data_IF_751574159967
#
_entry.id   IF_751574159967
#
_cell.length_a   1.000
_cell.length_b   1.000
_cell.length_c   1.000
_cell.angle_alpha   90.00
_cell.angle_beta   90.00
_cell.angle_gamma   90.00
#
_symmetry.space_group_name_H-M   'P 1'
#
loop_
_entity.id
_entity.type
_entity.pdbx_description
1 polymer ?
#
# COMPACT_ATOMS: atom_id res chain seq x y z
N UNK A 1 -47.73 31.50 -13.14
CA UNK A 1 -47.44 30.17 -12.75
C UNK A 1 -45.72 30.25 -12.41
N UNK A 2 -46.24 29.30 -11.12
CA UNK A 2 -45.02 28.65 -10.14
C UNK A 2 -44.44 27.91 -11.11
N UNK A 3 -42.97 27.98 -11.80
CA UNK A 3 -42.13 26.98 -11.77
C UNK A 3 -41.54 26.40 -11.03
N UNK A 4 -41.27 25.53 -9.89
CA UNK A 4 -40.90 24.58 -9.43
C UNK A 4 -39.94 23.92 -9.90
N UNK A 5 -38.25 24.54 -9.87
CA UNK A 5 -37.44 23.65 -10.00
C UNK A 5 -37.29 23.02 -9.35
N UNK A 6 -37.18 21.67 -9.22
CA UNK A 6 -36.95 20.65 -8.93
C UNK A 6 -35.23 20.44 -9.38
N UNK A 7 -34.98 20.82 -8.74
CA UNK A 7 -32.81 20.44 -8.60
C UNK A 7 -32.87 19.08 -8.25
N UNK A 8 -32.69 18.08 -8.84
CA UNK A 8 -32.53 16.98 -8.66
C UNK A 8 -30.73 16.42 -8.16
N UNK A 9 -31.15 16.25 -7.13
CA UNK A 9 -29.79 15.85 -6.38
C UNK A 9 -28.73 13.99 -6.94
N UNK A 10 -28.04 14.81 -8.15
CA UNK A 10 -27.65 13.33 -8.67
C UNK A 10 -26.31 13.46 -7.53
N UNK A 11 -27.08 11.83 -7.00
CA UNK A 11 -25.83 11.37 -6.00
C UNK A 11 -24.83 10.52 -6.92
N UNK A 12 -23.24 11.37 -6.53
CA UNK A 12 -22.41 10.34 -7.52
C UNK A 12 -22.27 9.14 -6.74
N UNK A 13 -22.45 8.10 -7.62
CA UNK A 13 -22.36 7.21 -7.33
C UNK A 13 -20.53 6.32 -7.45
N UNK A 14 -20.17 5.99 -6.35
CA UNK A 14 -18.55 6.34 -6.12
C UNK A 14 -18.03 5.62 -6.56
N UNK A 15 -16.60 5.63 -7.10
CA UNK A 15 -16.15 4.52 -7.94
C UNK A 15 -15.16 3.54 -6.27
N UNK A 16 -16.29 2.26 -6.40
CA UNK A 16 -15.50 1.50 -5.80
C UNK A 16 -14.57 0.24 -6.25
N UNK A 17 -13.71 0.97 -7.11
CA UNK A 17 -12.91 -0.20 -7.56
C UNK A 17 -11.24 -0.23 -7.74
N UNK A 18 -10.98 1.05 -6.60
CA UNK A 18 -9.81 1.04 -6.46
C UNK A 18 -8.85 -0.05 -5.83
N UNK A 19 -9.81 -0.26 -4.76
CA UNK A 19 -9.34 -1.02 -3.80
C UNK A 19 -10.16 -1.83 -2.71
N UNK A 20 -9.67 -3.24 -2.44
CA UNK A 20 -10.65 -4.46 -2.84
C UNK A 20 -9.94 -5.47 -1.34
N UNK A 21 -10.12 -5.69 -0.41
CA UNK A 21 -10.34 -6.61 1.19
C UNK A 21 -10.87 -7.97 0.74
N UNK A 22 -10.42 -9.37 0.37
CA UNK A 22 -11.40 -10.35 0.51
C UNK A 22 -11.92 -10.45 2.41
N UNK A 23 -11.12 -9.84 3.17
CA UNK A 23 -11.50 -10.11 4.13
C UNK A 23 -11.33 -8.29 5.73
N UNK A 24 -12.25 -7.91 5.40
CA UNK A 24 -11.75 -6.93 6.57
C UNK A 24 -11.78 -7.19 8.12
N UNK A 25 -10.71 -6.65 8.95
CA UNK A 25 -10.65 -7.39 10.05
C UNK A 25 -11.72 -6.49 11.05
N UNK A 26 -12.41 -5.59 10.64
CA UNK A 26 -13.17 -4.41 11.35
C UNK A 26 -14.33 -4.97 11.49
N UNK A 27 -15.11 -5.62 10.57
CA UNK A 27 -16.21 -6.70 10.40
C UNK A 27 -16.34 -8.05 10.52
N UNK A 28 -15.23 -8.27 10.58
CA UNK A 28 -15.16 -9.89 10.59
C UNK A 28 -13.63 -10.60 11.57
N UNK A 29 -13.73 -11.84 11.59
CA UNK A 29 -12.32 -11.95 12.24
C UNK A 29 -11.46 -13.18 10.41
N UNK A 30 -10.21 -12.12 10.57
CA UNK A 30 -9.88 -12.44 9.30
C UNK A 30 -8.55 -13.32 10.23
N UNK A 31 -7.29 -14.29 8.65
CA UNK A 31 -6.20 -14.50 9.00
C UNK A 31 -5.45 -13.49 9.85
N UNK A 32 -3.91 -13.65 10.22
CA UNK A 32 -3.30 -13.06 10.27
C UNK A 32 -2.16 -12.47 8.90
N UNK A 33 -1.79 -11.13 8.52
CA UNK A 33 -1.10 -10.86 7.63
C UNK A 33 0.06 -11.42 7.82
N UNK A 34 0.64 -11.49 6.26
CA UNK A 34 1.79 -12.45 6.08
C UNK A 34 2.76 -10.86 6.42
N UNK A 35 3.81 -10.72 7.43
CA UNK A 35 4.78 -9.81 7.68
C UNK A 35 6.57 -10.01 7.35
N UNK A 36 6.53 -8.50 6.77
CA UNK A 36 7.93 -8.78 6.31
C UNK A 36 8.87 -8.30 7.76
N UNK A 37 9.47 -9.48 7.77
CA UNK A 37 10.30 -9.63 9.00
C UNK A 37 11.44 -9.74 8.88
N UNK A 38 11.81 -8.33 8.65
CA UNK A 38 13.04 -7.73 8.36
C UNK A 38 13.07 -6.27 8.45
N UNK A 39 14.02 -5.68 8.57
CA UNK A 39 14.17 -3.94 8.84
C UNK A 39 13.77 -3.62 7.50
N UNK A 40 14.67 -3.87 6.69
CA UNK A 40 14.47 -3.53 5.06
C UNK A 40 14.57 -4.45 4.23
N UNK A 41 13.75 -4.17 3.67
CA UNK A 41 13.92 -4.85 1.95
C UNK A 41 14.15 -4.01 0.45
N UNK A 42 14.88 -4.90 -0.18
CA UNK A 42 15.12 -4.16 -1.59
C UNK A 42 14.56 -4.95 -2.30
N UNK A 43 14.07 -4.74 -3.62
CA UNK A 43 13.97 -5.32 -5.08
C UNK A 43 14.36 -4.72 -5.86
N UNK A 44 14.99 -5.42 -6.76
CA UNK A 44 15.68 -4.51 -8.30
C UNK A 44 15.20 -5.64 -9.44
N UNK A 45 13.91 -4.85 -10.13
CA UNK A 45 13.42 -5.72 -11.12
C UNK A 45 14.17 -5.77 -12.34
N UNK A 46 15.45 -4.99 -12.64
CA UNK A 46 16.15 -5.46 -13.71
C UNK A 46 16.90 -6.16 -13.48
N UNK A 47 17.12 -7.27 -12.34
CA UNK A 47 17.31 -8.59 -12.12
C UNK A 47 16.30 -9.45 -12.19
N UNK A 48 15.26 -8.87 -12.82
CA UNK A 48 14.00 -10.20 -12.77
C UNK A 48 12.85 -10.50 -11.60
N UNK A 49 12.04 -11.62 -11.97
CA UNK A 49 11.10 -11.76 -11.06
C UNK A 49 11.45 -11.47 -9.29
N UNK A 50 10.47 -11.59 -8.56
CA UNK A 50 11.00 -11.69 -6.92
C UNK A 50 9.82 -12.41 -6.36
N UNK A 51 10.06 -13.62 -5.68
CA UNK A 51 9.09 -14.88 -5.28
C UNK A 51 7.97 -13.73 -3.80
N UNK A 52 8.74 -12.60 -3.49
CA UNK A 52 7.68 -11.59 -2.50
C UNK A 52 6.74 -10.53 -3.29
N UNK A 53 6.60 -11.06 -4.64
CA UNK A 53 5.77 -10.74 -5.66
C UNK A 53 4.53 -11.13 -6.12
N UNK A 54 3.39 -11.24 -6.17
CA UNK A 54 2.98 -11.56 -7.15
C UNK A 54 1.44 -11.02 -8.38
N UNK A 55 1.56 -11.13 -9.43
CA UNK A 55 0.63 -10.59 -10.22
C UNK A 55 -0.88 -10.93 -9.53
N UNK A 56 -1.97 -9.98 -9.62
CA UNK A 56 -3.15 -10.02 -8.87
C UNK A 56 -4.28 -10.11 -10.19
N UNK A 57 -3.45 -9.51 -11.30
CA UNK A 57 -4.66 -9.40 -12.38
C UNK A 57 -3.30 -9.00 -13.60
N UNK A 58 -3.77 -9.29 -14.89
CA UNK A 58 -2.58 -9.49 -16.14
C UNK A 58 -1.43 -10.07 -16.54
N UNK A 59 -0.14 -9.33 -16.88
CA UNK A 59 0.81 -9.89 -16.95
C UNK A 59 1.55 -8.80 -16.66
N UNK A 60 3.17 -8.82 -16.53
CA UNK A 60 4.22 -8.26 -16.62
C UNK A 60 5.07 -8.59 -17.19
N UNK A 61 5.98 -7.44 -17.84
CA UNK A 61 7.27 -7.71 -18.62
C UNK A 61 8.67 -7.13 -17.76
N UNK A 62 9.34 -7.90 -17.75
CA UNK A 62 11.19 -7.67 -17.14
C UNK A 62 12.48 -7.49 -18.24
N UNK A 63 12.57 -6.72 -17.78
CA UNK A 63 13.90 -6.25 -18.77
C UNK A 63 15.11 -5.64 -17.86
N UNK A 64 16.07 -5.73 -18.14
CA UNK A 64 17.38 -5.48 -17.47
C UNK A 64 17.81 -3.36 -17.83
N UNK A 65 16.79 -2.92 -18.13
CA UNK A 65 17.03 -1.45 -18.60
C UNK A 65 15.72 -0.69 -18.04
N UNK A 66 14.45 -1.32 -17.75
CA UNK A 66 13.28 -0.78 -17.25
C UNK A 66 12.85 -1.43 -16.19
N UNK A 67 13.73 -2.69 -15.78
CA UNK A 67 12.96 -3.72 -14.42
C UNK A 67 11.45 -3.65 -15.00
N UNK A 68 10.94 -3.65 -14.28
CA UNK A 68 9.15 -4.19 -14.16
C UNK A 68 8.63 -3.04 -15.21
N UNK A 69 7.65 -3.38 -16.13
CA UNK A 69 6.84 -3.35 -16.75
C UNK A 69 5.21 -3.75 -17.28
N UNK A 70 4.33 -2.59 -17.01
CA UNK A 70 2.81 -2.81 -16.88
C UNK A 70 2.27 -2.10 -18.08
N UNK A 71 1.61 -2.81 -18.79
CA UNK A 71 1.65 -2.22 -20.40
C UNK A 71 -0.18 -2.55 -20.71
N UNK A 72 -1.01 -1.67 -20.86
CA UNK A 72 -2.23 -1.41 -21.54
C UNK A 72 -2.15 -1.56 -23.08
N UNK A 73 -2.63 -2.41 -23.74
CA UNK A 73 -2.89 -2.01 -24.89
C UNK A 73 -4.13 -2.23 -25.43
N UNK A 74 -5.22 -2.89 -24.63
CA UNK A 74 -6.66 -2.50 -25.00
C UNK A 74 -7.68 -2.42 -23.55
N UNK A 75 -8.93 -2.21 -23.70
CA UNK A 75 -9.59 -1.56 -22.91
C UNK A 75 -9.44 -2.21 -21.88
N UNK A 76 -9.65 -4.08 -21.38
CA UNK A 76 -9.71 -4.71 -20.12
C UNK A 76 -8.29 -4.75 -19.65
N UNK A 77 -7.22 -4.63 -20.21
CA UNK A 77 -6.04 -4.37 -19.54
C UNK A 77 -5.87 -3.45 -17.97
N UNK A 78 -5.66 -4.04 -17.21
CA UNK A 78 -5.29 -3.37 -15.49
C UNK A 78 -4.24 -4.22 -15.29
N UNK A 79 -2.92 -4.50 -15.94
CA UNK A 79 -2.00 -5.82 -15.06
C UNK A 79 -1.71 -4.98 -13.89
N UNK A 80 -1.63 -5.54 -12.89
CA UNK A 80 -1.56 -5.19 -10.96
C UNK A 80 -1.06 -6.19 -10.21
N UNK A 81 -0.10 -6.13 -9.78
CA UNK A 81 1.10 -6.53 -9.01
C UNK A 81 1.22 -6.06 -7.33
N UNK A 82 1.02 -6.89 -6.32
CA UNK A 82 1.34 -7.07 -4.95
C UNK A 82 2.19 -7.70 -4.31
N UNK A 83 2.84 -6.90 -3.48
CA UNK A 83 3.65 -7.33 -2.05
C UNK A 83 2.89 -8.58 -1.69
N UNK A 84 3.81 -10.04 -1.40
CA UNK A 84 3.40 -11.47 -0.45
C UNK A 84 3.32 -10.92 0.93
N UNK A 85 4.08 -10.00 1.46
CA UNK A 85 3.68 -9.20 2.67
C UNK A 85 3.27 -7.91 2.92
N UNK A 86 3.30 -7.94 4.12
CA UNK A 86 2.21 -6.62 4.38
C UNK A 86 4.23 -6.07 5.57
N UNK A 87 4.34 -4.49 5.76
CA UNK A 87 4.71 -4.14 6.65
C UNK A 87 4.19 -2.64 7.42
N UNK A 88 5.20 -3.11 8.18
CA UNK A 88 4.00 -1.95 9.77
C UNK A 88 4.52 -0.76 9.83
N UNK A 89 4.08 0.80 9.27
CA UNK A 89 5.10 1.92 9.24
C UNK A 89 6.71 1.60 8.94
N UNK A 90 7.22 3.10 8.38
CA UNK A 90 8.00 2.88 7.83
C UNK A 90 8.27 4.13 6.67
N UNK A 91 9.16 3.21 5.71
CA UNK A 91 9.12 4.34 4.31
C UNK A 91 8.93 3.38 3.32
N UNK A 92 8.23 3.82 2.05
CA UNK A 92 8.37 3.06 0.63
C UNK A 92 9.10 4.06 -0.04
N UNK A 93 10.11 3.50 -1.00
CA UNK A 93 10.77 3.65 -1.96
C UNK A 93 10.17 3.51 -3.53
N UNK A 94 9.74 3.74 -4.33
CA UNK A 94 9.94 3.41 -5.69
C UNK A 94 10.19 4.11 -6.57
N UNK A 95 11.49 3.51 -7.58
CA UNK A 95 11.94 4.31 -9.01
C UNK A 95 11.24 4.30 -10.13
N UNK A 96 9.87 4.81 -10.57
CA UNK A 96 9.00 4.71 -11.37
C UNK A 96 8.95 5.52 -12.86
N UNK A 97 8.22 5.37 -13.66
CA UNK A 97 8.01 5.99 -14.86
C UNK A 97 6.91 5.59 -14.75
N UNK A 98 5.87 6.89 -15.38
CA UNK A 98 4.23 6.62 -15.47
C UNK A 98 3.62 6.04 -16.93
N UNK A 99 2.98 5.21 -17.14
CA UNK A 99 2.15 5.47 -18.10
C UNK A 99 1.44 6.98 -18.68
N UNK A 100 2.28 7.01 -20.23
CA UNK A 100 1.23 7.87 -20.81
C UNK A 100 0.03 7.81 -21.24
N UNK A 101 -0.71 8.57 -21.86
CA UNK A 101 -1.76 8.49 -22.34
C UNK A 101 -3.02 9.27 -21.62
N UNK A 102 -4.04 10.06 -22.26
CA UNK A 102 -5.31 10.41 -21.59
C UNK A 102 -5.98 9.41 -20.92
N UNK A 103 -6.49 9.22 -20.11
CA UNK A 103 -7.79 8.45 -18.87
C UNK A 103 -6.91 7.07 -18.71
N UNK A 104 -5.13 7.10 -18.82
CA UNK A 104 -4.56 6.31 -18.23
C UNK A 104 -3.88 6.79 -17.00
N UNK A 105 -4.35 5.56 -15.86
CA UNK A 105 -3.65 5.89 -14.62
C UNK A 105 -2.68 4.81 -14.16
N UNK A 106 -1.32 5.29 -13.64
CA UNK A 106 -0.61 4.48 -13.26
C UNK A 106 -0.71 4.71 -11.26
N UNK A 107 -0.06 3.79 -10.94
CA UNK A 107 -0.32 3.53 -9.12
C UNK A 107 0.70 2.61 -8.51
N UNK A 108 1.11 3.70 -7.46
CA UNK A 108 1.88 2.75 -6.21
C UNK A 108 1.00 3.22 -5.05
N UNK A 109 0.37 2.01 -4.67
CA UNK A 109 -0.33 2.33 -3.52
C UNK A 109 0.35 1.33 -2.24
N UNK A 110 -0.35 1.74 -0.70
CA UNK A 110 -0.30 0.83 0.09
C UNK A 110 -1.56 0.89 0.46
N UNK A 111 -1.99 -0.45 0.74
CA UNK A 111 -3.49 -1.01 1.09
C UNK A 111 -3.11 -1.64 2.48
N UNK A 112 -4.01 -1.54 3.46
CA UNK A 112 -4.60 -2.58 4.10
C UNK A 112 -5.37 -3.35 4.01
N UNK A 113 -5.82 -4.59 5.10
CA UNK A 113 -6.44 -5.42 5.16
C UNK A 113 -8.31 -4.38 4.93
N UNK A 114 -8.14 -3.65 6.18
CA UNK A 114 -9.26 -2.93 6.46
C UNK A 114 -8.91 -1.49 5.54
N UNK A 115 -8.41 -1.25 5.02
CA UNK A 115 -8.80 -0.07 3.42
C UNK A 115 -8.04 0.85 3.90
N UNK A 116 -7.32 0.85 4.85
CA UNK A 116 -6.30 2.16 4.82
C UNK A 116 -5.64 2.10 3.74
N UNK A 117 -5.18 3.40 3.31
CA UNK A 117 -4.77 3.22 1.73
C UNK A 117 -3.90 4.77 2.00
N UNK A 118 -2.68 4.47 1.05
CA UNK A 118 -1.89 5.42 0.78
C UNK A 118 -1.00 5.44 -0.56
N UNK A 119 -1.28 6.49 -1.24
CA UNK A 119 -0.70 6.25 -2.73
C UNK A 119 -0.46 7.34 -3.40
N UNK A 120 0.13 7.21 -4.55
CA UNK A 120 0.82 7.63 -6.05
C UNK A 120 -0.44 7.43 -6.87
N UNK A 121 -0.81 8.58 -7.56
CA UNK A 121 -1.28 8.61 -8.90
C UNK A 121 -1.00 9.53 -9.80
N UNK A 122 -0.70 8.68 -10.90
CA UNK A 122 -0.38 9.82 -12.29
C UNK A 122 -1.39 9.61 -13.17
N UNK A 123 -2.05 10.60 -13.72
CA UNK A 123 -2.51 10.49 -14.80
C UNK A 123 -1.68 11.01 -16.39
N UNK A 124 -1.75 9.58 -16.83
CA UNK A 124 -0.92 9.63 -18.28
C UNK A 124 -0.93 10.92 -19.71
N UNK A 125 -2.19 12.00 -19.11
CA UNK A 125 -2.47 13.08 -19.64
C UNK A 125 -1.97 14.22 -19.10
N UNK A 126 -1.36 14.24 -18.03
CA UNK A 126 -0.83 15.13 -17.39
C UNK A 126 0.73 14.84 -16.79
N UNK A 127 1.39 15.12 -18.15
CA UNK A 127 3.17 14.42 -17.53
C UNK A 127 4.00 15.62 -16.42
N UNK A 128 3.38 16.39 -15.80
CA UNK A 128 4.47 17.58 -15.12
C UNK A 128 3.60 17.69 -13.75
N UNK A 129 2.60 16.26 -13.08
CA UNK A 129 2.11 16.55 -12.10
C UNK A 129 1.85 14.95 -11.63
N UNK A 130 1.71 14.87 -10.36
CA UNK A 130 1.40 13.66 -10.02
C UNK A 130 0.62 13.75 -8.70
N UNK A 131 -0.72 12.83 -8.48
CA UNK A 131 -1.33 12.88 -7.14
C UNK A 131 -1.35 12.11 -5.74
N UNK A 132 -1.31 12.51 -4.63
CA UNK A 132 -1.45 11.97 -3.56
C UNK A 132 -2.92 11.83 -3.07
N UNK A 133 -3.18 10.63 -2.39
CA UNK A 133 -4.10 10.52 -2.05
C UNK A 133 -4.03 9.47 -0.50
N UNK A 134 -5.50 9.88 0.13
CA UNK A 134 -5.17 8.48 1.30
C UNK A 134 -6.60 8.12 1.62
N UNK A 135 -7.00 6.52 2.05
CA UNK A 135 -8.14 6.93 2.73
C UNK A 135 -8.22 5.99 4.18
N UNK A 136 -8.56 6.16 5.32
CA UNK A 136 -8.69 5.95 6.03
C UNK A 136 -10.03 4.42 6.07
N UNK A 137 -9.82 3.19 6.44
CA UNK A 137 -10.96 2.13 6.39
C UNK A 137 -11.62 2.35 5.24
N UNK A 138 -11.64 2.39 4.53
CA UNK A 138 -12.31 2.58 3.96
C UNK A 138 -13.56 3.70 3.10
N UNK A 139 -13.20 4.37 3.94
CA UNK A 139 -13.84 5.63 4.12
C UNK A 139 -13.66 6.45 2.87
N UNK A 140 -14.98 6.36 1.87
CA UNK A 140 -15.49 7.26 0.57
C UNK A 140 -16.37 8.51 1.08
N UNK A 141 -16.48 8.67 2.33
CA UNK A 141 -17.50 10.05 2.44
C UNK A 141 -16.94 11.09 1.42
N UNK A 142 -15.98 11.56 1.49
CA UNK A 142 -15.31 12.70 0.83
C UNK A 142 -14.13 12.69 0.02
N UNK A 143 -13.86 13.30 -0.91
CA UNK A 143 -12.94 13.04 -1.93
C UNK A 143 -12.14 14.48 -1.80
N UNK A 144 -11.83 15.24 -0.78
CA UNK A 144 -11.16 16.40 -0.52
C UNK A 144 -9.83 15.96 0.29
N UNK A 145 -9.20 14.63 -0.46
CA UNK A 145 -8.05 14.08 0.35
C UNK A 145 -6.99 14.16 -0.89
N UNK A 146 -7.44 13.77 -1.99
CA UNK A 146 -6.53 14.10 -2.98
C UNK A 146 -5.61 15.66 -2.90
N UNK A 147 -4.03 15.56 -3.42
CA UNK A 147 -3.52 16.76 -3.61
C UNK A 147 -2.73 16.14 -5.02
N UNK A 148 -2.55 17.41 -5.57
CA UNK A 148 -1.87 17.51 -6.84
C UNK A 148 -0.50 17.80 -6.72
N UNK A 149 0.42 17.54 -6.64
CA UNK A 149 2.06 18.04 -6.45
C UNK A 149 2.49 18.18 -8.03
N UNK A 150 3.73 18.86 -8.41
CA UNK A 150 4.47 19.22 -9.48
C UNK A 150 5.59 17.98 -9.65
N UNK A 151 6.06 17.29 -10.40
CA UNK A 151 7.01 16.82 -10.77
C UNK A 151 7.18 16.99 -12.25
N UNK A 152 8.01 16.64 -12.94
CA UNK A 152 8.94 16.94 -14.26
C UNK A 152 8.65 15.74 -15.12
N UNK A 153 7.91 15.68 -16.25
CA UNK A 153 8.14 14.82 -17.21
C UNK A 153 8.03 13.00 -16.59
N UNK A 154 6.82 13.04 -15.33
CA UNK A 154 7.02 11.86 -15.11
C UNK A 154 6.55 10.61 -16.26
N UNK A 155 6.06 10.65 -17.05
CA UNK A 155 6.43 9.47 -18.03
C UNK A 155 7.97 9.25 -18.77
N UNK A 156 8.76 10.42 -18.88
CA UNK A 156 9.98 9.87 -19.73
C UNK A 156 10.99 9.59 -18.37
N UNK A 157 10.73 10.16 -17.33
CA UNK A 157 11.77 10.86 -16.58
C UNK A 157 11.81 9.64 -15.16
N UNK A 158 12.67 9.10 -14.87
CA UNK A 158 12.67 8.11 -13.87
C UNK A 158 12.87 9.13 -12.71
N UNK A 159 11.99 8.95 -11.52
CA UNK A 159 11.75 10.04 -10.22
C UNK A 159 11.62 8.77 -9.18
N UNK A 160 12.47 9.50 -8.13
CA UNK A 160 12.25 9.05 -7.17
C UNK A 160 11.05 9.04 -6.15
N UNK A 161 9.85 8.29 -5.74
CA UNK A 161 8.64 8.29 -5.15
C UNK A 161 8.76 7.70 -3.58
N UNK A 162 8.45 8.59 -2.56
CA UNK A 162 9.05 7.94 -1.46
C UNK A 162 7.72 8.86 -0.63
N UNK A 163 7.23 7.21 0.31
CA UNK A 163 6.16 7.51 1.12
C UNK A 163 6.99 7.35 2.33
N UNK A 164 7.23 8.12 3.62
CA UNK A 164 7.58 7.80 5.12
C UNK A 164 5.92 7.58 5.90
N UNK A 165 6.01 7.05 6.20
CA UNK A 165 4.51 6.51 7.06
C UNK A 165 4.93 6.17 8.79
N UNK A 166 4.62 7.40 9.18
CA UNK A 166 4.46 6.94 10.81
C UNK A 166 3.12 6.73 11.29
N UNK A 167 3.02 6.73 12.61
CA UNK A 167 1.99 6.73 13.52
C UNK A 167 1.56 8.28 13.82
N UNK A 168 2.67 9.03 13.40
CA UNK A 168 2.27 10.65 13.64
C UNK A 168 1.74 11.39 12.49
N UNK A 169 2.48 11.05 10.90
CA UNK A 169 1.86 11.57 10.04
C UNK A 169 2.94 10.89 9.03
N UNK A 170 2.27 11.16 7.60
CA UNK A 170 2.77 10.62 6.46
C UNK A 170 3.53 11.67 5.86
N UNK A 171 4.30 11.53 5.12
CA UNK A 171 4.70 12.34 4.13
C UNK A 171 5.12 12.08 2.53
N UNK A 172 5.20 12.90 1.95
CA UNK A 172 5.46 12.16 0.26
C UNK A 172 6.74 12.83 -0.24
N UNK A 173 7.51 12.34 -0.61
CA UNK A 173 8.53 13.08 -1.10
C UNK A 173 8.92 12.50 -2.44
N UNK A 174 9.44 13.30 -3.72
CA UNK A 174 9.59 13.30 -4.64
C UNK A 174 11.27 13.90 -4.85
N UNK A 175 12.02 12.81 -5.38
CA UNK A 175 13.21 13.21 -5.53
C UNK A 175 13.95 13.41 -4.35
N UNK A 176 13.32 13.20 -3.21
CA UNK A 176 13.99 13.16 -1.90
C UNK A 176 13.54 14.59 -1.16
N UNK A 177 12.75 15.62 -1.97
CA UNK A 177 11.86 16.49 -1.45
C UNK A 177 10.54 16.51 -0.93
N UNK A 178 10.48 16.70 -0.10
CA UNK A 178 8.81 16.56 0.49
C UNK A 178 8.04 17.64 -0.38
N UNK A 179 6.61 16.96 -0.54
CA UNK A 179 5.95 17.57 -1.43
C UNK A 179 4.22 17.76 -0.88
N UNK A 180 4.07 16.87 0.06
CA UNK A 180 3.25 16.71 0.91
C UNK A 180 3.04 16.31 2.09
N UNK A 181 2.82 16.80 3.55
CA UNK A 181 2.38 15.96 4.83
C UNK A 181 1.24 15.81 5.23
N UNK A 182 0.63 15.10 5.96
CA UNK A 182 -0.15 14.90 6.54
C UNK A 182 -0.22 14.78 7.77
N UNK A 183 -0.82 15.12 8.91
CA UNK A 183 -0.55 14.93 10.62
C UNK A 183 -1.47 13.93 10.46
N UNK A 184 -1.54 13.11 11.38
CA UNK A 184 -2.54 11.91 11.95
C UNK A 184 -3.81 13.08 12.45
N UNK A 185 -3.89 14.08 13.31
CA UNK A 185 -5.13 14.58 13.84
C UNK A 185 -5.61 14.99 12.25
N UNK A 186 -5.24 15.78 10.99
CA UNK A 186 -5.97 16.54 10.18
C UNK A 186 -6.58 15.36 9.49
N UNK A 187 -6.51 13.86 9.76
CA UNK A 187 -7.57 12.58 9.06
C UNK A 187 -8.37 12.97 9.82
N UNK A 188 -8.94 13.46 10.15
CA UNK A 188 -10.23 13.13 11.29
C UNK A 188 -9.95 13.12 12.21
N UNK A 189 -9.14 13.91 13.27
CA UNK A 189 -8.96 13.68 14.44
C UNK A 189 -7.68 12.02 14.39
N UNK A 190 -7.50 11.56 13.27
CA UNK A 190 -6.43 10.46 13.33
C UNK A 190 -7.67 9.09 12.89
N UNK A 191 -8.77 9.18 13.14
CA UNK A 191 -9.90 7.85 12.77
C UNK A 191 -9.63 7.56 11.06
N UNK A 192 -9.92 8.96 10.55
CA UNK A 192 -9.04 8.02 8.89
C UNK A 192 -7.84 8.50 9.19
N UNK A 193 -6.77 8.42 9.33
CA UNK A 193 -5.31 8.18 9.45
C UNK A 193 -4.73 7.11 9.10
N UNK A 194 -4.25 6.44 8.03
CA UNK A 194 -3.57 5.35 7.69
C UNK A 194 -2.66 4.62 8.61
N UNK A 195 -3.07 3.51 9.26
CA UNK A 195 -2.42 3.52 10.65
C UNK A 195 -2.23 1.63 11.15
N UNK A 196 -2.87 0.94 9.57
CA UNK A 196 -2.59 -0.29 9.94
C UNK A 196 -1.77 -1.24 8.81
N UNK A 197 -1.45 -2.31 9.06
CA UNK A 197 -0.50 -2.74 8.09
C UNK A 197 -0.50 -3.05 6.73
N UNK A 198 0.31 -2.79 5.84
CA UNK A 198 -0.19 -2.28 4.61
C UNK A 198 0.90 -3.22 3.69
N UNK A 199 0.54 -4.07 2.50
CA UNK A 199 1.27 -4.10 1.59
C UNK A 199 1.15 -2.74 -0.04
N UNK A 200 1.93 -3.24 -0.50
CA UNK A 200 2.64 -2.44 -1.50
C UNK A 200 1.69 -2.86 -2.93
N UNK A 201 1.36 -2.12 -3.92
CA UNK A 201 0.42 -2.78 -4.69
C UNK A 201 1.05 -1.86 -5.98
N UNK A 202 1.00 -2.16 -6.83
CA UNK A 202 1.57 -1.80 -8.27
C UNK A 202 0.75 -1.63 -9.27
N UNK A 203 0.57 -1.00 -10.52
CA UNK A 203 0.05 -1.21 -11.26
C UNK A 203 -0.78 0.00 -12.65
N UNK A 204 -1.10 -0.50 -13.54
CA UNK A 204 -2.00 0.76 -14.34
C UNK A 204 -3.14 0.32 -14.77
N UNK A 205 -3.84 1.19 -14.59
CA UNK A 205 -5.70 0.40 -15.79
C UNK A 205 -5.84 1.85 -16.53
N UNK A 206 -6.94 1.90 -17.19
CA UNK A 206 -7.87 2.59 -18.04
C UNK A 206 -9.02 3.04 -16.92
N UNK A 207 -8.97 4.66 -16.72
CA UNK A 207 -10.13 4.63 -16.08
C UNK A 207 -11.73 4.70 -17.05
N UNK A 208 -11.19 4.54 -18.50
CA UNK A 208 -12.67 4.14 -19.68
C UNK A 208 -13.27 3.20 -19.18
N UNK A 209 -12.84 1.94 -18.96
CA UNK A 209 -12.99 0.32 -18.35
C UNK A 209 -14.09 0.42 -16.84
N UNK A 210 -15.46 0.69 -17.35
CA UNK A 210 -16.34 0.48 -16.38
C UNK A 210 -16.35 2.03 -15.61
N UNK A 211 -15.01 2.69 -15.76
CA UNK A 211 -15.56 3.75 -14.73
C UNK A 211 -16.57 4.96 -14.78
N UNK A 212 -16.81 5.25 -13.68
CA UNK A 212 -17.88 6.41 -13.43
C UNK A 212 -17.76 7.36 -14.55
N UNK A 213 -18.67 8.10 -15.01
CA UNK A 213 -18.44 9.34 -15.72
C UNK A 213 -17.51 10.62 -15.05
N UNK A 214 -17.64 10.65 -13.42
CA UNK A 214 -16.78 10.79 -12.74
C UNK A 214 -15.52 10.58 -12.58
N UNK A 215 -14.76 9.41 -13.02
CA UNK A 215 -13.47 8.58 -13.29
C UNK A 215 -13.10 9.09 -13.94
N UNK A 216 -13.45 8.88 -15.16
CA UNK A 216 -13.58 9.59 -16.77
C UNK A 216 -12.91 10.96 -16.70
N UNK A 217 -13.92 12.00 -16.04
CA UNK A 217 -13.22 12.92 -16.00
C UNK A 217 -12.34 13.60 -15.29
N UNK A 218 -12.02 13.06 -14.01
CA UNK A 218 -11.19 13.08 -13.34
C UNK A 218 -9.41 12.24 -14.14
N UNK A 219 -9.59 11.24 -14.98
CA UNK A 219 -8.94 10.81 -15.60
C UNK A 219 -8.30 11.38 -16.62
N UNK A 220 -8.86 13.20 -17.02
CA UNK A 220 -8.40 13.81 -17.94
C UNK A 220 -9.19 13.25 -19.25
N UNK A 221 -10.57 12.26 -18.99
CA UNK A 221 -11.20 11.74 -20.54
C UNK A 221 -11.22 10.80 -20.93
N UNK A 222 -11.57 10.30 -21.38
CA UNK A 222 -11.42 9.29 -22.53
C UNK A 222 -10.03 8.23 -22.75
N UNK A 223 -9.83 6.85 -22.56
CA UNK A 223 -8.68 6.68 -23.15
C UNK A 223 -9.26 6.27 -24.55
N UNK A 224 -8.06 6.74 -25.48
CA UNK A 224 -7.88 6.72 -27.20
C UNK A 224 -6.61 5.49 -27.15
N UNK A 225 -7.39 3.83 -27.40
CA UNK A 225 -6.96 3.01 -27.41
C UNK A 225 -6.54 2.96 -28.96
N UNK A 226 -6.44 3.67 -30.01
CA UNK A 226 -5.37 3.67 -31.22
C UNK A 226 -4.17 4.00 -30.84
N UNK A 227 -3.61 4.51 -29.59
CA UNK A 227 -2.34 5.42 -29.05
C UNK A 227 -1.64 4.36 -28.20
N UNK A 228 -2.44 3.07 -27.88
CA UNK A 228 -1.78 1.92 -27.33
C UNK A 228 -0.20 1.72 -27.81
N UNK A 229 0.50 1.31 -27.39
CA UNK A 229 0.80 0.41 -25.83
C UNK A 229 0.93 2.04 -25.04
N UNK A 230 0.22 1.69 -23.65
CA UNK A 230 0.21 2.81 -22.56
C UNK A 230 1.37 1.65 -21.92
N UNK A 231 2.65 2.30 -21.07
CA UNK A 231 3.88 1.17 -20.03
C UNK A 231 3.77 2.11 -19.22
N UNK A 232 3.72 1.61 -17.91
CA UNK A 232 4.10 2.23 -16.76
C UNK A 232 5.42 1.17 -16.74
N UNK A 233 6.48 1.84 -15.87
CA UNK A 233 7.62 1.35 -15.41
C UNK A 233 8.06 1.12 -13.97
N UNK A 234 8.64 0.08 -13.60
CA UNK A 234 9.28 0.24 -11.97
C UNK A 234 10.09 -0.42 -12.23
N UNK A 235 11.57 0.24 -11.35
CA UNK A 235 12.85 -0.46 -11.50
C UNK A 235 13.56 -0.80 -10.43
N UNK A 236 13.57 -0.06 -9.44
CA UNK A 236 13.22 -0.85 -7.93
C UNK A 236 12.35 -0.01 -6.93
N UNK A 237 12.12 -1.08 -5.67
CA UNK A 237 11.73 -0.64 -4.81
C UNK A 237 12.41 -0.79 -3.27
N UNK A 238 12.28 -0.14 -2.31
CA UNK A 238 13.20 -0.03 -1.03
C UNK A 238 11.93 -0.39 0.05
N UNK A 239 11.69 -0.90 0.99
CA UNK A 239 11.01 -0.76 2.03
C UNK A 239 12.10 -0.94 3.22
N UNK A 240 12.13 0.08 4.58
CA UNK A 240 11.87 -0.32 5.75
C UNK A 240 10.93 -0.06 6.72
N UNK A 241 10.68 -0.98 7.31
CA UNK A 241 9.73 -1.57 8.24
C UNK A 241 9.90 -1.30 9.59
N UNK A 242 9.30 -0.13 9.82
CA UNK A 242 9.61 0.09 11.78
C UNK A 242 8.99 -1.09 12.82
N UNK A 243 8.16 -2.13 12.07
CA UNK A 243 7.82 -3.32 13.03
C UNK A 243 8.01 -4.08 12.69
N UNK A 244 9.35 -5.07 11.77
CA UNK A 244 9.39 -6.08 11.48
C UNK A 244 8.94 -7.40 12.48
N UNK A 245 8.14 -8.34 11.44
CA UNK A 245 7.10 -8.99 11.74
C UNK A 245 6.96 -10.38 11.25
N UNK A 246 6.75 -11.84 11.58
CA UNK A 246 6.59 -12.53 10.98
C UNK A 246 5.11 -12.56 10.52
N UNK A 247 4.26 -11.80 10.72
CA UNK A 247 2.77 -11.45 11.01
C UNK A 247 2.26 -10.40 10.98
N UNK A 248 1.12 -9.76 11.34
CA UNK A 248 0.24 -9.24 12.07
C UNK A 248 -1.13 -9.49 12.27
N UNK A 249 -1.47 -9.10 13.44
CA UNK A 249 -2.94 -9.39 13.74
C UNK A 249 -3.70 -8.29 14.25
N UNK A 250 -5.13 -8.34 14.14
CA UNK A 250 -5.81 -7.64 14.23
C UNK A 250 -6.34 -7.93 15.67
N UNK A 251 -6.00 -7.30 16.83
CA UNK A 251 -6.47 -7.72 17.95
C UNK A 251 -7.76 -7.68 18.84
N UNK A 252 -8.21 -6.65 18.37
CA UNK A 252 -9.86 -6.29 18.35
C UNK A 252 -10.04 -5.93 16.17
N UNK A 253 -11.44 -5.52 16.63
CA UNK A 253 -12.02 -4.67 15.73
C UNK A 253 -11.90 -3.15 14.74
N UNK A 254 -10.53 -2.80 16.06
CA UNK A 254 -10.97 -1.08 16.03
C UNK A 254 -10.34 -0.46 14.78
N UNK A 255 -9.87 -1.09 13.98
CA UNK A 255 -8.56 -0.63 12.89
C UNK A 255 -7.92 0.72 13.14
N UNK A 256 -7.15 -0.08 14.82
CA UNK A 256 -6.27 1.26 15.47
C UNK A 256 -4.88 0.66 15.18
N UNK A 257 -3.90 1.09 15.07
CA UNK A 257 -2.50 0.59 14.92
C UNK A 257 -2.27 -0.05 16.33
N UNK A 258 -2.86 0.45 17.57
CA UNK A 258 -2.79 -0.21 18.99
C UNK A 258 -3.51 -1.20 19.36
N UNK A 259 -4.10 -1.77 18.07
CA UNK A 259 -4.76 -3.53 18.20
C UNK A 259 -4.00 -4.34 17.46
N UNK A 260 -3.26 -3.89 16.91
CA UNK A 260 -2.12 -4.41 16.06
C UNK A 260 -1.08 -5.45 16.99
N UNK A 261 -1.18 -6.77 16.91
CA UNK A 261 -0.17 -7.50 17.62
C UNK A 261 1.38 -7.81 16.54
N UNK A 262 2.30 -7.36 16.63
CA UNK A 262 3.29 -7.60 16.12
C UNK A 262 3.73 -9.00 16.08
N UNK A 263 3.42 -10.35 15.80
CA UNK A 263 4.07 -11.87 15.63
C UNK A 263 5.77 -11.95 15.22
N UNK A 264 6.39 -12.06 16.05
CA UNK A 264 7.88 -12.24 15.54
C UNK A 264 7.79 -13.50 15.20
N UNK A 265 8.86 -14.48 14.41
CA UNK A 265 9.21 -15.87 14.46
C UNK A 265 10.11 -16.35 15.50
N UNK A 266 9.67 -17.17 16.34
CA UNK A 266 10.19 -17.40 17.29
C UNK A 266 11.80 -18.13 16.45
N UNK A 267 12.82 -17.58 17.34
CA UNK A 267 14.27 -18.15 16.54
C UNK A 267 13.90 -20.14 16.92
N UNK A 268 13.84 -21.06 15.75
CA UNK A 268 14.13 -22.61 16.30
C UNK A 268 14.67 -22.53 17.46
N UNK A 269 14.02 -22.72 18.80
CA UNK A 269 14.69 -23.41 19.73
C UNK A 269 15.09 -24.56 19.02
N UNK A 270 16.09 -25.06 19.15
CA UNK A 270 16.59 -26.45 19.33
C UNK A 270 15.95 -27.63 19.81
N UNK A 271 15.39 -28.27 18.39
CA UNK A 271 15.03 -29.47 18.54
C UNK A 271 16.21 -30.33 19.73
N UNK A 272 15.72 -30.14 20.96
CA UNK A 272 16.42 -30.91 21.98
C UNK A 272 15.56 -32.34 22.03
N UNK A 273 16.26 -32.97 20.84
CA UNK A 273 16.15 -34.73 20.49
C UNK A 273 16.31 -34.78 22.51
N UNK A 274 15.36 -35.44 23.50
CA UNK A 274 15.67 -36.39 23.95
C UNK A 274 13.74 -36.49 24.89
N UNK A 275 13.42 -37.93 24.32
CA UNK A 275 12.32 -38.75 25.34
C UNK A 275 12.88 -39.13 26.50
N UNK A 276 12.70 -38.29 27.74
CA UNK A 276 12.33 -39.60 28.77
C UNK A 276 11.76 -39.12 29.62
N UNK A 277 10.47 -39.83 30.27
CA UNK A 277 9.97 -39.86 31.44
C UNK A 277 9.11 -38.71 32.56
N UNK A 278 7.96 -38.49 32.51
CA UNK A 278 7.44 -38.73 33.78
C UNK A 278 7.30 -37.13 34.66
N UNK A 279 5.93 -36.48 34.66
CA UNK A 279 5.10 -35.78 35.83
C UNK A 279 6.28 -34.27 36.69
N UNK A 280 5.06 -33.38 36.79
CA UNK A 280 4.75 -32.89 37.81
C UNK A 280 6.18 -31.28 37.87
N UNK A 281 5.43 -30.48 38.00
CA UNK A 281 5.33 -28.91 38.70
C UNK A 281 5.61 -27.97 37.84
N UNK A 282 5.00 -26.99 37.61
CA UNK A 282 4.54 -25.65 38.47
C UNK A 282 5.54 -24.98 39.32
N UNK A 283 5.52 -24.11 39.29
CA UNK A 283 7.05 -23.17 39.67
C UNK A 283 8.18 -23.33 39.17
N UNK A 284 8.87 -22.15 38.04
CA UNK A 284 10.10 -21.89 38.10
C UNK A 284 10.09 -20.40 38.47
N UNK A 285 9.42 -19.67 39.96
CA UNK A 285 10.07 -18.42 40.04
C UNK A 285 11.49 -18.35 39.99
N UNK A 286 11.01 -16.76 39.53
CA UNK A 286 12.14 -15.48 40.38
C UNK A 286 13.24 -16.15 41.11
N UNK A 287 14.72 -15.67 40.73
CA UNK A 287 15.61 -16.13 41.29
C UNK A 287 16.96 -15.62 40.51
N UNK A 288 16.85 -14.48 40.34
CA UNK A 288 18.37 -13.51 39.97
C UNK A 288 18.66 -12.42 40.33
N UNK A 289 18.28 -12.25 41.25
CA UNK A 289 18.46 -11.04 42.07
C UNK A 289 18.86 -11.77 44.04
N UNK A 290 19.94 -10.51 43.83
CA UNK A 290 20.60 -11.92 45.32
C UNK A 290 21.92 -12.64 45.70
N UNK A 291 23.15 -12.53 44.98
CA UNK A 291 24.35 -12.71 45.53
C UNK A 291 24.71 -12.90 47.21
N UNK A 292 24.82 -13.75 47.88
CA UNK A 292 26.11 -13.90 48.51
C UNK A 292 26.48 -15.39 48.72
N UNK A 293 28.00 -15.58 48.75
CA UNK A 293 28.77 -16.92 48.62
C UNK A 293 28.17 -17.94 49.26
N UNK A 294 28.82 -19.47 49.23
CA UNK A 294 29.08 -20.45 50.15
C UNK A 294 29.73 -20.47 50.67
N UNK A 295 28.82 -21.01 51.94
CA UNK A 295 29.80 -22.26 53.04
C UNK A 295 29.03 -22.68 53.55
N UNK A 296 29.35 -24.32 53.45
CA UNK A 296 29.24 -25.77 54.10
C UNK A 296 27.64 -26.32 53.91
#
# INVERSE_FOLDING_TARGET
MHFNHLTGFLLPALVSAQTFTSCDPTKKTCGSDVGLNQAKYNVDFTKGTSKDWKMTYGTAKYDRTNGLSFTINKITDAPTMQSEFYFFFGTVTAIAKASPGTGIVSCVILESDDLDEIDWEWLGGQPNQVQTNYFGKGNTTSYDRGSTETVQDAQNTWHNYTIQWTSAFTTWYIDGAPVRTLQYADAVGGANYPQTPMRVKLGTWSASTGGSQGTIEWAGGQTNFAQAPFTMHVKSLSITNSNPGSSYVYGDRTGSFKSIKVQKKLANLPENVGDDHSNSYVDVFIKAFMGVPDLF
#
